data_IF_870043399816
#
_entry.id   IF_870043399816
#
_cell.length_a   1.000
_cell.length_b   1.000
_cell.length_c   1.000
_cell.angle_alpha   90.00
_cell.angle_beta   90.00
_cell.angle_gamma   90.00
#
_symmetry.space_group_name_H-M   'P 1'
#
loop_
_entity.id
_entity.type
_entity.pdbx_description
1 polymer ?
#
# COMPACT_ATOMS: atom_id res chain seq x y z
N UNK A 1 -81.41 11.22 62.86
CA UNK A 1 -82.59 12.44 62.69
C UNK A 1 -82.32 13.28 61.46
N UNK A 2 -83.00 12.94 60.37
CA UNK A 2 -83.39 13.54 59.21
C UNK A 2 -83.35 14.93 59.93
N UNK A 3 -82.76 15.76 58.98
CA UNK A 3 -82.87 17.76 59.11
C UNK A 3 -83.99 17.74 58.00
N UNK A 4 -85.02 18.21 57.90
CA UNK A 4 -86.53 18.79 57.39
C UNK A 4 -85.60 20.10 57.33
N UNK A 5 -85.45 20.50 55.59
CA UNK A 5 -85.14 21.88 55.54
C UNK A 5 -86.35 22.59 55.10
N UNK A 6 -86.78 23.89 55.35
CA UNK A 6 -87.91 24.41 55.60
C UNK A 6 -88.21 25.12 54.25
N UNK A 7 -89.33 25.16 53.71
CA UNK A 7 -89.86 25.76 52.31
C UNK A 7 -89.10 27.63 52.50
N UNK A 8 -89.08 27.59 53.68
CA UNK A 8 -88.19 29.33 53.47
C UNK A 8 -87.02 29.54 53.51
N UNK A 9 -86.12 28.35 53.51
CA UNK A 9 -84.90 28.16 53.62
C UNK A 9 -84.84 28.11 51.72
N UNK A 10 -85.58 27.48 51.27
CA UNK A 10 -85.23 26.53 49.74
C UNK A 10 -85.87 27.95 49.04
N UNK A 11 -86.77 29.03 49.01
CA UNK A 11 -86.66 29.88 48.84
C UNK A 11 -85.98 30.63 49.03
N UNK A 12 -84.87 31.21 50.25
CA UNK A 12 -83.80 31.78 50.30
C UNK A 12 -83.13 31.28 49.20
N UNK A 13 -82.56 30.17 48.92
CA UNK A 13 -81.81 29.36 48.25
C UNK A 13 -81.64 29.98 46.94
N UNK A 14 -83.14 29.89 46.64
CA UNK A 14 -83.58 30.16 45.09
C UNK A 14 -83.24 31.91 44.67
N UNK A 15 -83.44 32.72 45.85
CA UNK A 15 -83.34 33.65 45.06
C UNK A 15 -81.70 34.30 45.39
N UNK A 16 -80.82 33.30 46.08
CA UNK A 16 -79.42 33.74 46.22
C UNK A 16 -78.93 32.98 44.93
N UNK A 17 -79.67 31.97 44.49
CA UNK A 17 -78.99 31.54 43.09
C UNK A 17 -79.64 32.28 41.52
N UNK A 18 -80.74 33.19 41.86
CA UNK A 18 -81.16 33.83 40.67
C UNK A 18 -80.34 34.94 40.26
N UNK A 19 -80.15 35.12 39.10
CA UNK A 19 -79.28 36.49 38.67
C UNK A 19 -80.04 37.83 38.94
N UNK A 20 -79.24 38.58 39.88
CA UNK A 20 -79.80 39.89 40.14
C UNK A 20 -80.46 40.50 38.87
N UNK A 21 -81.51 41.01 39.43
CA UNK A 21 -82.92 41.76 37.85
C UNK A 21 -81.97 42.91 37.59
N UNK A 22 -81.58 42.70 36.53
CA UNK A 22 -80.35 44.10 36.28
C UNK A 22 -81.39 45.54 35.95
N UNK A 23 -81.06 45.98 37.14
CA UNK A 23 -82.06 47.80 36.63
C UNK A 23 -81.13 48.08 35.46
N UNK A 24 -82.32 49.50 34.57
CA UNK A 24 -82.07 49.96 33.65
C UNK A 24 -81.09 51.07 33.82
N UNK A 25 -81.01 51.55 35.33
CA UNK A 25 -79.35 52.33 35.42
C UNK A 25 -78.07 51.35 35.17
N UNK A 26 -78.39 50.16 35.85
CA UNK A 26 -77.03 49.23 35.55
C UNK A 26 -76.73 48.80 34.04
N UNK A 27 -78.08 48.10 33.24
CA UNK A 27 -77.13 48.00 32.25
C UNK A 27 -77.23 49.58 31.18
N UNK A 28 -77.31 50.62 31.36
CA UNK A 28 -76.60 51.81 30.90
C UNK A 28 -75.10 51.71 31.60
N UNK A 29 -75.18 51.50 32.39
CA UNK A 29 -73.79 51.93 32.95
C UNK A 29 -72.69 50.86 32.18
N UNK A 30 -73.41 49.30 32.18
CA UNK A 30 -72.66 48.34 31.68
C UNK A 30 -71.92 49.18 30.06
N UNK A 31 -73.09 49.22 29.25
CA UNK A 31 -72.91 49.81 28.07
C UNK A 31 -71.99 50.38 27.82
N UNK A 32 -72.12 51.92 28.73
CA UNK A 32 -70.67 53.24 28.72
C UNK A 32 -69.66 52.55 29.18
N UNK A 33 -69.58 51.46 30.35
CA UNK A 33 -68.62 50.49 30.55
C UNK A 33 -67.70 49.92 29.40
N UNK A 34 -68.98 49.20 28.68
CA UNK A 34 -68.39 48.83 27.09
C UNK A 34 -67.55 50.26 26.35
N UNK A 35 -68.34 51.12 25.98
CA UNK A 35 -67.82 51.60 25.03
C UNK A 35 -66.24 52.68 25.82
N UNK A 36 -66.10 52.74 26.89
CA UNK A 36 -65.50 52.88 27.27
C UNK A 36 -64.11 51.97 27.47
N UNK A 37 -64.63 50.98 27.60
CA UNK A 37 -63.31 49.93 27.34
C UNK A 37 -62.88 49.39 25.89
N UNK A 38 -63.40 49.77 24.98
CA UNK A 38 -63.68 49.80 23.79
C UNK A 38 -62.56 50.82 23.10
N UNK A 39 -62.43 52.23 23.76
CA UNK A 39 -62.04 53.37 23.34
C UNK A 39 -60.48 53.52 23.92
N UNK A 40 -60.36 52.95 25.26
CA UNK A 40 -59.41 52.89 26.23
C UNK A 40 -58.77 51.49 25.20
N UNK A 41 -59.10 50.84 24.81
CA UNK A 41 -57.80 49.42 23.90
C UNK A 41 -57.49 50.00 22.27
N UNK A 42 -58.12 50.80 22.26
CA UNK A 42 -57.53 51.97 21.07
C UNK A 42 -56.65 52.97 21.50
N UNK A 43 -56.13 52.92 22.65
CA UNK A 43 -55.27 54.00 23.32
C UNK A 43 -53.54 53.53 23.13
N UNK A 44 -52.58 54.48 22.25
CA UNK A 44 -51.17 53.59 22.64
C UNK A 44 -50.86 53.97 24.02
N UNK A 45 -50.99 54.82 24.52
CA UNK A 45 -50.48 55.16 25.52
C UNK A 45 -51.08 54.70 26.78
N UNK A 46 -52.22 53.53 27.25
CA UNK A 46 -52.16 52.81 28.30
C UNK A 46 -50.98 51.87 28.64
N UNK A 47 -50.67 52.07 29.93
CA UNK A 47 -49.92 51.30 30.70
C UNK A 47 -49.63 49.51 30.46
N UNK A 48 -51.16 49.14 29.62
CA UNK A 48 -51.00 48.08 28.95
C UNK A 48 -50.67 47.94 27.00
N UNK A 49 -51.06 49.10 26.56
CA UNK A 49 -50.50 49.21 25.34
C UNK A 49 -48.89 49.57 25.42
N UNK A 50 -47.90 50.16 26.98
CA UNK A 50 -46.99 49.99 26.64
C UNK A 50 -46.19 48.98 26.82
N UNK A 51 -46.67 48.30 28.36
CA UNK A 51 -45.99 46.75 28.01
C UNK A 51 -46.32 45.89 27.08
N UNK A 52 -46.87 45.55 26.10
CA UNK A 52 -47.38 45.22 24.94
C UNK A 52 -46.11 45.75 23.78
N UNK A 53 -46.52 46.88 24.01
CA UNK A 53 -44.91 47.27 22.92
C UNK A 53 -44.18 46.66 23.42
N UNK A 54 -43.56 46.91 24.39
CA UNK A 54 -41.83 46.77 25.07
C UNK A 54 -41.85 45.43 24.89
N UNK A 55 -43.04 44.15 24.77
CA UNK A 55 -42.87 42.74 24.76
C UNK A 55 -42.97 42.76 23.41
N UNK A 56 -43.49 42.87 22.67
CA UNK A 56 -43.05 42.95 21.00
C UNK A 56 -42.16 43.45 20.88
N UNK A 57 -41.57 44.62 21.12
CA UNK A 57 -39.73 45.23 20.78
C UNK A 57 -38.67 44.03 21.24
N UNK A 58 -38.86 43.37 22.34
CA UNK A 58 -38.62 42.33 23.02
C UNK A 58 -38.38 41.30 21.67
N UNK A 59 -39.61 40.37 21.50
CA UNK A 59 -40.03 39.73 20.38
C UNK A 59 -39.13 39.79 18.89
N UNK A 60 -39.71 41.56 18.24
CA UNK A 60 -39.47 41.79 17.25
C UNK A 60 -37.57 42.07 17.51
N UNK A 61 -36.46 42.14 18.78
CA UNK A 61 -35.10 42.54 18.53
C UNK A 61 -34.93 40.51 19.02
N UNK A 62 -35.47 39.94 19.36
CA UNK A 62 -35.11 38.21 19.76
C UNK A 62 -35.08 37.53 18.44
N UNK A 63 -35.74 37.72 17.67
CA UNK A 63 -36.57 37.02 16.46
C UNK A 63 -35.57 37.54 14.97
N UNK A 64 -35.22 38.89 15.14
CA UNK A 64 -33.90 39.87 14.52
C UNK A 64 -32.43 39.01 15.42
N UNK A 65 -32.21 38.68 16.31
CA UNK A 65 -30.60 38.11 16.71
C UNK A 65 -30.54 36.59 16.20
N UNK A 66 -31.80 36.12 16.22
CA UNK A 66 -32.17 34.94 15.67
C UNK A 66 -32.13 33.84 14.72
N UNK A 67 -32.79 35.47 13.81
CA UNK A 67 -32.59 35.64 12.23
C UNK A 67 -31.20 35.74 11.77
N UNK A 68 -30.15 36.52 12.38
CA UNK A 68 -28.91 36.89 12.01
C UNK A 68 -28.07 35.64 12.36
N UNK A 69 -28.46 34.88 13.46
CA UNK A 69 -27.85 33.48 13.93
C UNK A 69 -28.42 32.54 12.84
N UNK A 70 -29.34 32.20 12.59
CA UNK A 70 -29.62 31.11 11.41
C UNK A 70 -28.77 31.22 10.20
N UNK A 71 -28.50 32.92 9.72
CA UNK A 71 -27.84 33.01 9.16
C UNK A 71 -26.40 32.73 8.75
N UNK A 72 -25.87 32.82 10.16
CA UNK A 72 -24.11 32.82 10.45
C UNK A 72 -24.27 31.09 10.12
N UNK A 73 -25.01 30.62 10.89
CA UNK A 73 -25.18 29.00 10.84
C UNK A 73 -25.48 28.29 9.15
N UNK A 74 -26.01 29.04 8.47
CA UNK A 74 -26.16 28.72 7.18
C UNK A 74 -25.12 28.75 6.23
N UNK A 75 -24.62 30.08 6.44
CA UNK A 75 -22.99 30.35 5.55
C UNK A 75 -22.27 29.27 6.03
N UNK A 76 -21.84 29.42 7.22
CA UNK A 76 -20.70 28.58 7.85
C UNK A 76 -20.96 26.99 7.74
N UNK A 77 -22.21 26.68 7.60
CA UNK A 77 -22.63 25.33 7.40
C UNK A 77 -22.19 25.20 5.23
N UNK A 78 -22.48 26.18 4.56
CA UNK A 78 -22.19 26.45 2.99
C UNK A 78 -20.33 26.04 2.63
N UNK A 79 -19.82 27.28 4.23
CA UNK A 79 -18.73 27.22 3.77
C UNK A 79 -17.55 25.68 4.41
N UNK A 80 -18.21 25.00 5.66
CA UNK A 80 -17.82 23.51 5.32
C UNK A 80 -18.14 22.64 4.82
N UNK A 81 -19.03 22.51 3.87
CA UNK A 81 -19.84 22.00 2.79
C UNK A 81 -18.65 22.21 1.95
N UNK A 82 -18.33 23.28 1.43
CA UNK A 82 -17.26 23.56 0.38
C UNK A 82 -15.92 22.98 0.59
N UNK A 83 -15.56 23.10 1.82
CA UNK A 83 -14.69 23.13 2.51
C UNK A 83 -13.56 21.44 2.68
N UNK A 84 -15.36 20.69 2.71
CA UNK A 84 -15.41 18.91 2.72
C UNK A 84 -15.34 18.70 1.41
N UNK A 85 -15.73 19.53 0.35
CA UNK A 85 -15.98 19.10 -0.90
C UNK A 85 -14.40 19.18 -1.82
N UNK A 86 -13.55 20.55 -1.44
CA UNK A 86 -12.30 20.58 -2.19
C UNK A 86 -11.48 19.42 -1.09
N UNK A 87 -12.06 19.35 -0.22
CA UNK A 87 -10.88 18.17 0.43
C UNK A 87 -11.37 16.79 0.20
N UNK A 88 -12.29 16.55 -0.50
CA UNK A 88 -12.93 14.86 -1.15
C UNK A 88 -12.14 15.21 -2.57
N UNK A 89 -12.04 16.35 -3.42
CA UNK A 89 -11.88 16.09 -4.48
C UNK A 89 -10.21 16.03 -4.63
N UNK A 90 -9.56 16.74 -3.80
CA UNK A 90 -7.97 16.61 -3.51
C UNK A 90 -7.86 15.27 -3.30
N UNK A 91 -8.16 14.44 -2.49
CA UNK A 91 -8.24 13.12 -1.87
C UNK A 91 -8.71 11.95 -3.34
N UNK A 92 -9.31 12.41 -3.69
CA UNK A 92 -9.82 11.46 -5.10
C UNK A 92 -8.88 11.81 -6.06
N UNK A 93 -8.48 13.36 -6.43
CA UNK A 93 -7.70 13.80 -7.45
C UNK A 93 -6.05 12.98 -6.71
N UNK A 94 -5.90 12.55 -5.78
CA UNK A 94 -4.54 12.36 -5.18
C UNK A 94 -4.38 10.58 -5.32
N UNK A 95 -6.13 10.46 -5.13
CA UNK A 95 -5.90 8.78 -5.48
C UNK A 95 -5.88 8.42 -7.06
N UNK A 96 -6.26 9.30 -7.55
CA UNK A 96 -6.45 8.96 -9.39
C UNK A 96 -4.83 9.22 -10.06
N UNK A 97 -3.99 10.15 -9.57
CA UNK A 97 -2.90 10.37 -9.31
C UNK A 97 -2.14 9.18 -8.97
N UNK A 98 -2.48 8.35 -8.18
CA UNK A 98 -2.01 7.05 -7.60
C UNK A 98 -2.27 5.97 -8.04
N UNK A 99 -3.08 5.76 -9.17
CA UNK A 99 -3.02 4.75 -10.45
C UNK A 99 -1.69 5.10 -10.90
N UNK A 100 -1.37 3.54 -11.19
CA UNK A 100 -0.31 3.45 -11.91
C UNK A 100 -0.27 3.12 -13.09
N UNK A 101 -1.47 3.36 -13.91
CA UNK A 101 -1.66 3.99 -15.12
C UNK A 101 -1.31 5.64 -15.28
N UNK A 102 -1.59 6.60 -14.41
CA UNK A 102 -1.25 7.60 -14.06
C UNK A 102 0.13 7.79 -13.62
N UNK A 103 0.67 7.14 -12.68
CA UNK A 103 2.25 6.98 -12.49
C UNK A 103 2.94 6.98 -13.83
N UNK A 104 2.23 5.71 -14.81
CA UNK A 104 3.43 5.57 -16.11
C UNK A 104 2.79 6.72 -16.81
N UNK A 105 1.85 7.56 -16.99
CA UNK A 105 2.10 8.92 -17.89
C UNK A 105 3.27 9.68 -17.29
N UNK A 106 3.11 9.90 -15.99
CA UNK A 106 3.88 11.03 -15.55
C UNK A 106 5.20 10.55 -15.42
N UNK A 107 5.46 9.46 -16.02
CA UNK A 107 6.83 8.94 -15.86
C UNK A 107 7.12 9.33 -17.43
N UNK A 108 6.15 9.34 -18.51
CA UNK A 108 6.69 9.14 -19.93
C UNK A 108 6.95 11.33 -19.67
N UNK A 109 5.67 11.27 -19.07
CA UNK A 109 6.07 13.09 -19.33
C UNK A 109 7.17 13.97 -18.60
N UNK A 110 7.75 13.40 -17.33
CA UNK A 110 9.00 13.63 -17.47
C UNK A 110 10.03 12.99 -18.02
N UNK A 111 9.86 11.86 -18.46
CA UNK A 111 11.04 11.49 -19.76
C UNK A 111 10.72 12.33 -21.10
N UNK A 112 9.97 13.41 -21.61
CA UNK A 112 9.59 13.81 -22.29
C UNK A 112 10.89 15.14 -22.49
N UNK A 113 10.04 15.61 -20.95
CA UNK A 113 10.75 17.42 -19.71
C UNK A 113 12.45 16.64 -20.20
N UNK A 114 13.13 15.44 -20.09
CA UNK A 114 14.37 15.10 -19.41
C UNK A 114 15.02 15.06 -21.64
N UNK A 115 14.10 14.87 -22.19
CA UNK A 115 14.98 14.84 -23.69
C UNK A 115 14.84 16.54 -24.24
N UNK A 116 13.71 16.60 -23.70
CA UNK A 116 14.08 18.55 -24.66
C UNK A 116 15.36 19.26 -23.09
N UNK A 117 15.57 19.22 -22.32
CA UNK A 117 16.60 19.33 -21.43
C UNK A 117 17.58 18.78 -22.22
N UNK A 118 17.52 18.03 -22.99
CA UNK A 118 19.28 17.14 -23.75
C UNK A 118 19.17 17.55 -25.08
N UNK A 119 18.07 18.07 -25.67
CA UNK A 119 18.39 19.11 -26.74
C UNK A 119 18.89 19.98 -26.15
N UNK A 120 18.10 21.16 -25.34
CA UNK A 120 18.89 22.18 -25.09
C UNK A 120 20.55 22.52 -24.52
N UNK A 121 20.97 21.28 -23.82
CA UNK A 121 22.58 21.06 -23.16
C UNK A 121 22.99 20.38 -25.04
N UNK A 122 22.88 19.69 -25.64
CA UNK A 122 23.32 19.52 -27.13
C UNK A 122 23.64 20.64 -28.08
N UNK A 123 22.43 21.67 -27.77
CA UNK A 123 22.72 23.14 -28.07
C UNK A 123 23.72 23.76 -27.76
N UNK A 124 23.81 24.28 -26.50
CA UNK A 124 24.70 25.02 -25.77
C UNK A 124 26.19 24.13 -25.81
N UNK A 125 25.99 23.63 -26.07
CA UNK A 125 27.76 22.14 -26.34
C UNK A 125 28.15 22.44 -27.76
N UNK A 126 26.85 22.30 -28.79
CA UNK A 126 27.88 23.36 -29.59
C UNK A 126 27.96 24.19 -30.17
N UNK A 127 27.48 25.33 -29.46
CA UNK A 127 27.74 26.44 -29.25
C UNK A 127 29.20 27.13 -28.80
N UNK A 128 29.33 26.52 -27.54
CA UNK A 128 30.86 26.71 -26.99
C UNK A 128 31.90 26.18 -27.47
N UNK A 129 31.44 25.19 -28.10
CA UNK A 129 32.63 24.22 -29.29
C UNK A 129 32.78 25.81 -30.61
N UNK A 130 31.66 26.07 -30.94
CA UNK A 130 32.07 26.76 -32.01
C UNK A 130 32.92 28.10 -31.87
N UNK A 131 32.64 28.66 -30.50
CA UNK A 131 32.92 29.93 -29.49
C UNK A 131 34.89 29.36 -29.11
N UNK A 132 34.74 28.01 -28.81
CA UNK A 132 36.35 27.48 -28.31
C UNK A 132 37.04 27.63 -30.29
N UNK A 133 36.35 27.37 -31.04
CA UNK A 133 37.23 27.29 -32.72
C UNK A 133 37.78 28.85 -32.72
N UNK A 134 36.49 29.76 -32.26
CA UNK A 134 36.73 30.90 -33.22
C UNK A 134 38.05 31.37 -31.72
N UNK A 135 38.18 31.24 -30.76
CA UNK A 135 39.28 31.57 -29.83
C UNK A 135 40.68 30.65 -30.20
N UNK A 136 40.87 29.64 -31.04
CA UNK A 136 41.18 28.65 -31.32
C UNK A 136 42.16 29.63 -33.00
N UNK A 137 41.36 29.79 -33.18
CA UNK A 137 41.38 30.64 -35.21
C UNK A 137 42.16 31.86 -34.39
N UNK A 138 41.61 32.62 -33.32
CA UNK A 138 42.58 33.27 -33.40
C UNK A 138 43.81 33.94 -32.27
N UNK A 139 44.01 32.45 -31.90
CA UNK A 139 45.28 32.36 -31.37
C UNK A 139 46.28 31.95 -32.09
N UNK A 140 45.69 30.90 -33.39
CA UNK A 140 46.44 30.43 -34.29
C UNK A 140 46.99 31.93 -35.52
N UNK A 141 45.89 32.73 -35.74
CA UNK A 141 46.17 34.23 -36.36
C UNK A 141 47.59 34.50 -35.61
N UNK A 142 47.47 35.03 -34.08
CA UNK A 142 48.24 35.75 -33.67
C UNK A 142 49.81 34.93 -33.78
N UNK A 143 49.55 33.66 -33.76
CA UNK A 143 51.05 32.40 -34.22
C UNK A 143 51.53 32.86 -35.21
N UNK A 144 50.52 33.35 -36.51
CA UNK A 144 51.29 33.42 -37.88
C UNK A 144 52.04 34.27 -37.64
N UNK A 145 51.38 35.84 -37.03
CA UNK A 145 51.89 36.78 -36.93
C UNK A 145 53.29 36.97 -36.62
N UNK A 146 53.53 36.51 -35.56
CA UNK A 146 54.46 36.35 -34.49
C UNK A 146 55.62 35.45 -35.29
N UNK A 147 54.87 34.30 -36.12
CA UNK A 147 55.96 33.95 -37.55
C UNK A 147 56.54 34.56 -37.96
N UNK A 148 55.42 34.94 -38.68
CA UNK A 148 55.70 36.02 -39.67
C UNK A 148 56.95 37.27 -39.47
N UNK A 149 56.55 37.52 -38.60
CA UNK A 149 57.34 38.79 -37.86
C UNK A 149 58.99 38.36 -37.12
N UNK A 150 58.64 37.01 -37.05
CA UNK A 150 60.45 36.32 -36.42
C UNK A 150 61.26 36.14 -37.84
N UNK A 151 60.52 35.73 -38.79
CA UNK A 151 61.03 35.31 -40.02
C UNK A 151 61.61 36.41 -40.97
N UNK A 152 60.74 38.17 -40.54
CA UNK A 152 61.04 39.07 -41.58
C UNK A 152 62.37 39.58 -40.48
N UNK A 153 62.88 39.31 -39.05
CA UNK A 153 63.40 39.82 -38.64
C UNK A 153 65.05 38.61 -38.43
N UNK A 154 64.84 37.82 -38.68
CA UNK A 154 65.75 36.48 -39.20
C UNK A 154 66.36 36.89 -40.38
N UNK A 155 65.73 37.37 -41.17
CA UNK A 155 66.31 38.06 -42.68
C UNK A 155 66.84 39.03 -42.89
N UNK A 156 66.54 40.18 -42.23
CA UNK A 156 66.87 41.58 -41.98
C UNK A 156 68.34 41.42 -40.60
N UNK A 157 68.41 40.28 -40.21
CA UNK A 157 69.95 40.19 -39.37
C UNK A 157 70.84 39.06 -40.57
N UNK A 158 70.25 38.66 -41.32
CA UNK A 158 70.66 37.57 -42.36
C UNK A 158 71.39 38.86 -43.46
N UNK A 159 70.79 39.87 -43.78
CA UNK A 159 71.25 41.18 -44.64
C UNK A 159 71.79 41.87 -43.66
N UNK A 160 71.89 42.31 -42.65
CA UNK A 160 72.83 42.70 -41.50
C UNK A 160 74.37 41.98 -41.46
N UNK A 161 74.45 40.83 -41.64
CA UNK A 161 75.16 40.09 -41.59
C UNK A 161 76.33 39.90 -43.01
N UNK A 162 75.05 39.95 -44.14
CA UNK A 162 75.60 39.87 -45.14
C UNK A 162 76.33 40.88 -45.65
N UNK A 163 75.84 42.18 -45.11
CA UNK A 163 76.30 43.51 -45.23
C UNK A 163 77.90 43.74 -44.78
N UNK A 164 77.61 43.42 -42.80
CA UNK A 164 79.32 43.62 -42.38
C UNK A 164 80.41 42.65 -43.24
N UNK A 165 79.65 41.32 -43.32
CA UNK A 165 81.08 39.95 -44.44
C UNK A 165 81.16 40.72 -45.75
N UNK A 166 80.67 41.34 -46.17
CA UNK A 166 80.97 42.11 -47.34
C UNK A 166 81.61 43.57 -46.93
N UNK A 167 81.47 44.45 -46.23
CA UNK A 167 82.63 45.22 -45.94
C UNK A 167 83.55 44.66 -44.81
N UNK A 168 83.76 43.41 -44.44
CA UNK A 168 85.39 42.95 -43.89
C UNK A 168 85.84 42.45 -45.06
N UNK A 169 84.93 41.51 -45.94
CA UNK A 169 85.80 41.16 -47.19
C UNK A 169 86.49 42.06 -47.90
N UNK A 170 86.26 43.51 -47.98
CA UNK A 170 86.79 44.88 -48.70
C UNK A 170 87.99 45.40 -47.81
N UNK A 171 87.62 44.91 -46.35
CA UNK A 171 88.60 45.21 -45.48
C UNK A 171 90.02 44.53 -45.41
N UNK A 172 89.60 42.95 -45.50
CA UNK A 172 90.37 42.35 -46.04
C UNK A 172 91.44 42.44 -47.17
N UNK A 173 91.00 42.33 -48.44
CA UNK A 173 91.37 43.07 -49.72
C UNK A 173 91.88 44.18 -49.57
N UNK A 174 91.63 45.63 -48.99
CA UNK A 174 92.59 46.15 -48.41
C UNK A 174 93.91 45.99 -47.27
N UNK A 175 93.76 45.60 -46.42
CA UNK A 175 94.86 44.47 -45.69
C UNK A 175 95.76 43.63 -46.18
N UNK A 176 95.64 42.98 -47.42
CA UNK A 176 96.12 42.07 -48.28
C UNK A 176 97.11 42.55 -49.40
N UNK A 177 96.73 44.01 -49.61
CA UNK A 177 97.08 45.37 -50.47
C UNK A 177 98.59 45.67 -49.55
N UNK A 178 98.25 46.28 -48.14
CA UNK A 178 98.41 46.91 -47.38
C UNK A 178 99.75 46.23 -47.14
N UNK A 179 99.42 44.76 -46.84
CA UNK A 179 100.72 43.52 -46.39
C UNK A 179 101.31 43.55 -47.75
N UNK A 180 101.14 43.24 -48.99
CA UNK A 180 101.95 43.04 -49.94
C UNK A 180 102.59 44.36 -50.44
N UNK A 181 102.11 45.41 -49.95
CA UNK A 181 103.13 46.24 -50.62
C UNK A 181 104.36 46.79 -49.67
N UNK A 182 103.51 46.69 -47.99
CA UNK A 182 104.66 46.46 -47.16
C UNK A 182 105.84 45.13 -47.44
N UNK A 183 105.29 43.99 -47.90
CA UNK A 183 106.06 42.86 -48.28
C UNK A 183 107.45 42.94 -49.12
N UNK A 184 106.30 44.02 -49.90
CA UNK A 184 107.40 44.38 -51.34
C UNK A 184 108.37 45.24 -50.53
N UNK A 185 107.78 46.19 -49.25
CA UNK A 185 108.83 47.07 -48.98
C UNK A 185 110.04 46.27 -48.18
N UNK A 186 109.73 45.30 -47.69
CA UNK A 186 110.55 44.83 -46.39
C UNK A 186 111.95 43.67 -47.69
N UNK A 187 110.64 43.35 -48.77
CA UNK A 187 111.89 42.18 -49.61
C UNK A 187 112.88 43.05 -49.97
N UNK A 188 112.45 44.26 -50.08
CA UNK A 188 113.64 45.86 -50.70
C UNK A 188 114.55 45.93 -49.31
N UNK A 189 113.95 45.93 -48.16
CA UNK A 189 115.19 45.97 -47.15
C UNK A 189 115.67 44.57 -47.26
N UNK A 190 115.95 43.66 -46.78
CA UNK A 190 116.27 42.14 -47.27
C UNK A 190 117.12 42.25 -48.39
N UNK A 191 117.11 42.72 -48.72
CA UNK A 191 118.25 42.40 -50.40
C UNK A 191 119.31 43.88 -49.73
N UNK A 192 118.65 44.65 -49.34
CA UNK A 192 119.94 45.42 -48.86
C UNK A 192 120.54 45.22 -47.81
N UNK A 193 119.83 44.32 -46.57
CA UNK A 193 120.42 43.98 -45.56
C UNK A 193 121.06 42.69 -45.72
N UNK A 194 120.83 41.93 -47.13
CA UNK A 194 121.01 40.53 -47.19
C UNK A 194 122.64 41.03 -47.84
N UNK A 195 122.83 41.80 -48.88
CA UNK A 195 123.75 42.62 -49.07
C UNK A 195 124.92 43.28 -47.85
N UNK A 196 124.25 43.35 -46.65
CA UNK A 196 125.22 43.53 -45.60
C UNK A 196 125.53 42.24 -44.85
N UNK A 197 124.36 41.19 -44.70
CA UNK A 197 124.20 39.73 -44.08
C UNK A 197 125.76 39.44 -44.84
N UNK A 198 125.64 39.05 -45.84
CA UNK A 198 126.76 38.49 -46.73
C UNK A 198 128.22 39.38 -45.93
N UNK A 199 128.41 40.34 -45.69
CA UNK A 199 129.00 40.71 -45.60
C UNK A 199 129.69 40.90 -43.53
N UNK A 200 128.67 40.27 -43.01
CA UNK A 200 129.01 40.19 -41.37
C UNK A 200 128.65 38.57 -41.37
N UNK A 201 128.21 37.27 -42.39
CA UNK A 201 128.56 36.06 -42.43
C UNK A 201 129.73 35.40 -42.08
N UNK A 202 130.51 36.27 -43.33
CA UNK A 202 132.34 36.07 -43.32
C UNK A 202 132.93 36.66 -42.35
N UNK A 203 132.15 36.96 -41.53
CA UNK A 203 132.89 37.33 -39.86
C UNK A 203 132.86 36.38 -38.83
N UNK A 204 130.76 36.06 -38.51
CA UNK A 204 130.64 35.12 -37.49
C UNK A 204 130.95 33.75 -37.85
N UNK A 205 131.11 33.18 -38.84
CA UNK A 205 131.28 31.68 -38.86
C UNK A 205 132.74 31.34 -38.48
N UNK A 206 133.36 32.32 -37.90
CA UNK A 206 134.69 32.42 -36.91
C UNK A 206 134.26 31.94 -35.51
N UNK A 207 133.69 32.01 -35.00
CA UNK A 207 133.22 32.05 -33.43
C UNK A 207 132.26 30.88 -33.17
N UNK A 208 131.65 30.07 -33.94
CA UNK A 208 130.49 29.07 -33.42
C UNK A 208 131.09 27.81 -32.84
N UNK A 209 132.09 27.44 -33.51
CA UNK A 209 132.51 26.27 -32.93
C UNK A 209 133.00 25.84 -31.18
N UNK A 210 132.65 26.37 -30.84
CA UNK A 210 133.11 26.70 -29.18
C UNK A 210 132.17 25.95 -28.09
N UNK A 211 130.60 25.84 -28.67
CA UNK A 211 129.61 25.72 -27.24
C UNK A 211 128.64 24.84 -27.29
N UNK A 212 128.62 23.96 -27.60
CA UNK A 212 127.53 22.83 -27.95
C UNK A 212 127.59 21.83 -26.87
N UNK A 213 128.77 21.64 -25.89
CA UNK A 213 129.07 20.23 -25.48
C UNK A 213 128.50 20.16 -23.92
N UNK A 214 127.00 20.95 -23.48
CA UNK A 214 127.06 21.02 -22.12
C UNK A 214 125.57 20.23 -21.63
N UNK A 215 124.58 20.10 -22.29
CA UNK A 215 123.55 19.79 -22.05
C UNK A 215 122.37 18.62 -21.40
N UNK A 216 123.00 17.35 -21.46
CA UNK A 216 122.50 16.53 -21.38
C UNK A 216 122.13 15.09 -20.32
N UNK A 217 121.68 16.04 -19.18
CA UNK A 217 121.58 14.93 -17.64
C UNK A 217 120.56 15.15 -16.78
N UNK A 218 119.24 16.08 -16.78
CA UNK A 218 118.75 16.02 -15.81
C UNK A 218 117.32 15.03 -15.47
N UNK A 219 116.87 14.11 -16.38
CA UNK A 219 115.17 14.14 -16.72
C UNK A 219 114.65 13.22 -15.76
N UNK A 220 115.87 12.27 -14.95
CA UNK A 220 115.37 10.84 -14.77
C UNK A 220 113.98 10.13 -13.78
N UNK A 221 113.95 11.16 -12.60
CA UNK A 221 113.49 11.02 -11.37
C UNK A 221 111.84 10.99 -11.23
N UNK A 222 110.51 11.61 -11.93
CA UNK A 222 109.62 12.22 -11.10
C UNK A 222 108.06 10.89 -11.30
N UNK A 223 108.56 9.93 -11.79
CA UNK A 223 106.47 9.18 -11.71
C UNK A 223 106.20 7.98 -10.70
N UNK A 224 106.70 7.64 -9.81
CA UNK A 224 106.43 6.54 -9.32
C UNK A 224 104.75 6.40 -8.54
N UNK A 225 104.77 7.86 -7.60
CA UNK A 225 103.86 8.09 -6.45
C UNK A 225 102.41 7.99 -6.75
N UNK A 226 101.84 7.49 -7.58
CA UNK A 226 100.13 7.66 -7.78
C UNK A 226 99.19 6.75 -7.93
N UNK A 227 100.20 5.59 -7.25
CA UNK A 227 99.13 4.24 -7.75
C UNK A 227 98.22 3.67 -6.67
N UNK A 228 98.05 4.09 -5.17
CA UNK A 228 97.39 3.46 -4.00
C UNK A 228 96.54 4.18 -3.69
N UNK A 229 95.24 5.04 -3.90
CA UNK A 229 94.14 5.58 -3.58
C UNK A 229 93.10 5.20 -4.07
N UNK A 230 92.67 4.68 -5.03
CA UNK A 230 91.64 4.39 -5.57
C UNK A 230 90.71 3.00 -4.89
N UNK A 231 90.87 2.07 -4.02
CA UNK A 231 90.64 0.97 -3.75
C UNK A 231 89.31 0.79 -2.63
N UNK A 232 88.94 2.48 -1.39
CA UNK A 232 88.01 2.27 -0.41
C UNK A 232 87.30 2.68 -0.97
N UNK A 233 86.33 3.16 -2.03
CA UNK A 233 84.97 3.54 -2.33
C UNK A 233 84.30 2.99 -2.40
N UNK A 234 84.15 1.21 -2.33
CA UNK A 234 83.10 0.83 -2.78
C UNK A 234 82.37 -0.33 -1.69
N UNK A 235 82.70 0.24 -0.71
CA UNK A 235 81.99 -0.87 0.30
C UNK A 235 81.01 -0.86 1.30
N UNK A 236 80.53 0.65 0.88
CA UNK A 236 79.42 1.52 1.42
C UNK A 236 77.81 1.26 1.24
N UNK A 237 77.49 1.23 0.03
CA UNK A 237 76.42 1.04 -0.92
C UNK A 237 75.81 -0.01 -0.74
N UNK A 238 75.87 -1.12 -0.17
CA UNK A 238 74.96 -2.63 0.03
C UNK A 238 73.87 -2.11 1.50
N UNK A 239 74.07 -1.44 2.21
CA UNK A 239 73.23 -1.52 3.66
C UNK A 239 72.08 -1.01 3.93
N UNK A 240 71.44 0.22 2.53
CA UNK A 240 70.08 0.49 2.79
C UNK A 240 68.91 0.18 2.15
N UNK A 241 68.90 -0.69 1.48
CA UNK A 241 67.74 -1.07 0.92
C UNK A 241 67.10 -2.20 1.73
N UNK A 242 67.08 -2.67 2.41
CA UNK A 242 66.10 -3.48 3.65
C UNK A 242 65.95 -2.99 4.63
N UNK A 243 65.10 -1.94 4.25
CA UNK A 243 64.20 -1.05 5.49
C UNK A 243 62.81 -0.59 5.06
N UNK A 244 62.37 -0.97 3.65
CA UNK A 244 61.65 -0.42 3.36
C UNK A 244 59.99 -1.81 3.37
N UNK A 245 60.20 -2.69 3.87
CA UNK A 245 59.31 -3.88 3.57
C UNK A 245 58.51 -4.19 4.82
N UNK A 246 59.00 -2.77 5.97
CA UNK A 246 58.46 -3.26 6.98
C UNK A 246 57.24 -2.35 7.28
N UNK A 247 56.73 -1.44 6.29
CA UNK A 247 55.17 -0.88 6.40
C UNK A 247 53.94 -1.14 6.06
N UNK A 248 53.60 -2.68 4.94
CA UNK A 248 52.34 -3.26 4.47
C UNK A 248 51.37 -3.64 5.08
N UNK A 249 51.83 -4.34 6.42
CA UNK A 249 51.42 -5.20 7.32
C UNK A 249 50.09 -4.12 8.16
N UNK A 250 50.22 -3.35 8.01
CA UNK A 250 49.77 -1.96 9.21
C UNK A 250 48.26 -1.75 8.26
N UNK A 251 47.89 -1.92 7.03
CA UNK A 251 46.69 -1.72 5.90
C UNK A 251 45.60 -2.55 5.97
N UNK A 252 45.40 -3.79 6.70
CA UNK A 252 44.72 -4.78 6.66
C UNK A 252 43.68 -5.05 7.66
N UNK A 253 43.98 -4.59 9.03
CA UNK A 253 43.25 -4.93 10.28
C UNK A 253 41.87 -4.01 10.31
N UNK A 254 41.79 -3.25 9.86
CA UNK A 254 40.31 -2.19 10.26
C UNK A 254 39.48 -2.39 9.68
N UNK A 255 39.57 -3.11 8.59
CA UNK A 255 38.09 -3.54 7.61
C UNK A 255 37.37 -4.80 8.79
N UNK A 256 37.67 -4.91 9.94
CA UNK A 256 37.46 -6.21 10.82
C UNK A 256 36.44 -5.23 12.15
N UNK A 257 35.98 -3.80 11.67
CA UNK A 257 35.04 -3.02 12.41
C UNK A 257 33.84 -2.49 11.62
N UNK A 258 33.37 -3.26 10.70
CA UNK A 258 31.88 -3.16 10.44
C UNK A 258 30.87 -4.16 10.42
N UNK A 259 30.78 -5.00 11.55
CA UNK A 259 30.35 -4.55 12.40
C UNK A 259 28.33 -4.81 12.15
N UNK A 260 27.92 -4.20 11.53
CA UNK A 260 26.32 -3.37 11.96
C UNK A 260 25.47 -3.73 10.44
N UNK A 261 25.96 -4.51 10.11
CA UNK A 261 24.67 -5.76 9.42
C UNK A 261 24.43 -7.30 9.96
N UNK A 262 24.68 -7.40 11.16
CA UNK A 262 24.02 -8.32 11.93
C UNK A 262 22.58 -8.69 12.02
N UNK A 263 21.67 -7.17 11.68
CA UNK A 263 20.11 -7.04 11.77
C UNK A 263 20.00 -6.78 10.68
N UNK A 264 19.79 -7.65 9.78
CA UNK A 264 18.60 -7.71 8.28
C UNK A 264 18.37 -9.58 8.59
N UNK A 265 18.67 -10.50 8.94
CA UNK A 265 18.36 -11.98 8.26
C UNK A 265 17.67 -13.26 9.49
N UNK A 266 17.48 -12.43 10.49
CA UNK A 266 16.78 -13.34 11.76
C UNK A 266 15.37 -13.25 11.52
N UNK A 267 14.85 -12.72 10.12
CA UNK A 267 13.58 -12.88 8.89
C UNK A 267 13.78 -14.86 8.93
N UNK A 268 15.02 -15.62 8.74
CA UNK A 268 15.00 -17.18 8.17
C UNK A 268 14.52 -17.76 9.23
N UNK A 269 15.05 -17.51 10.98
CA UNK A 269 14.22 -17.62 12.10
C UNK A 269 12.80 -18.58 11.92
N UNK A 270 11.77 -17.74 11.35
CA UNK A 270 10.56 -17.69 11.06
C UNK A 270 10.04 -19.11 10.67
N UNK A 271 10.75 -19.54 9.29
CA UNK A 271 10.89 -20.69 8.61
C UNK A 271 10.66 -22.40 9.64
N UNK A 272 10.99 -21.99 10.54
CA UNK A 272 11.35 -22.98 11.82
C UNK A 272 10.42 -23.42 12.45
N UNK A 273 9.12 -22.69 12.38
CA UNK A 273 8.00 -23.05 13.71
C UNK A 273 6.86 -23.52 12.74
N UNK A 274 6.43 -22.74 11.27
CA UNK A 274 5.47 -23.85 10.38
C UNK A 274 5.44 -25.13 10.84
N UNK A 275 6.63 -25.58 10.53
CA UNK A 275 6.78 -27.04 10.74
C UNK A 275 6.43 -27.61 12.05
N UNK A 276 6.25 -27.10 12.87
CA UNK A 276 5.69 -27.77 14.24
C UNK A 276 4.01 -27.59 14.03
N UNK A 277 3.43 -26.92 13.15
CA UNK A 277 1.63 -26.52 13.51
C UNK A 277 1.29 -27.61 12.39
N UNK A 278 2.22 -28.83 11.70
CA UNK A 278 1.53 -29.91 11.66
C UNK A 278 1.14 -30.66 12.62
N UNK A 279 0.90 -30.33 14.33
CA UNK A 279 -0.29 -30.39 14.91
C UNK A 279 -1.59 -30.67 14.36
N UNK A 280 -1.50 -31.39 13.71
CA UNK A 280 -3.11 -32.10 12.99
C UNK A 280 -3.06 -33.54 12.60
N UNK A 281 -2.00 -34.14 12.52
CA UNK A 281 -2.06 -35.44 12.10
C UNK A 281 -2.28 -36.30 12.93
N UNK A 282 -2.75 -36.22 14.29
CA UNK A 282 -3.18 -36.92 15.72
C UNK A 282 -4.48 -37.44 14.97
N UNK A 283 -4.67 -37.18 13.73
CA UNK A 283 -6.27 -37.61 13.29
C UNK A 283 -6.39 -39.34 12.86
N UNK A 284 -5.15 -39.51 12.31
CA UNK A 284 -5.08 -41.05 11.55
C UNK A 284 -5.34 -42.07 12.26
N UNK A 285 -3.96 -42.40 13.19
CA UNK A 285 -3.45 -43.87 13.95
C UNK A 285 -4.69 -44.67 15.02
N UNK A 286 -5.36 -43.49 15.37
CA UNK A 286 -6.37 -44.14 16.77
C UNK A 286 -7.94 -44.58 15.96
N UNK A 287 -8.08 -44.30 14.51
CA UNK A 287 -9.01 -44.68 14.48
C UNK A 287 -9.17 -46.08 14.04
N UNK A 288 -8.02 -46.52 13.46
CA UNK A 288 -7.51 -48.14 13.24
C UNK A 288 -7.88 -49.25 14.00
N UNK A 289 -9.43 -49.32 14.63
CA UNK A 289 -9.75 -50.91 14.41
C UNK A 289 -9.20 -51.99 15.34
N UNK A 290 -9.37 -52.41 16.44
CA UNK A 290 -11.07 -51.98 17.53
C UNK A 290 -12.49 -52.51 17.03
N UNK A 291 -12.23 -52.60 15.48
CA UNK A 291 -13.34 -53.76 14.75
C UNK A 291 -13.17 -54.98 14.21
N UNK A 292 -11.93 -55.37 14.48
CA UNK A 292 -11.33 -56.29 13.62
C UNK A 292 -11.66 -57.77 14.56
N UNK A 293 -11.79 -57.51 15.93
CA UNK A 293 -11.89 -58.68 17.47
C UNK A 293 -13.05 -59.17 17.80
N UNK A 294 -14.46 -58.71 17.31
CA UNK A 294 -15.69 -59.30 17.81
C UNK A 294 -16.56 -60.33 17.22
N UNK A 295 -16.23 -60.36 15.42
CA UNK A 295 -16.99 -60.68 15.05
C UNK A 295 -17.16 -62.48 15.03
N UNK A 296 -15.73 -62.86 15.57
CA UNK A 296 -15.34 -64.72 15.14
C UNK A 296 -15.47 -65.78 15.99
N UNK A 297 -16.85 -64.97 16.85
CA UNK A 297 -17.24 -65.90 18.19
C UNK A 297 -18.89 -66.74 18.32
N UNK A 298 -19.79 -66.22 17.17
CA UNK A 298 -20.96 -66.54 17.70
C UNK A 298 -21.67 -67.43 17.25
N UNK A 299 -21.24 -68.55 16.38
CA UNK A 299 -21.98 -69.11 14.74
C UNK A 299 -22.29 -70.68 15.47
N UNK A 300 -21.84 -71.27 16.33
CA UNK A 300 -21.46 -72.75 16.60
C UNK A 300 -22.29 -73.64 18.31
N UNK A 301 -23.86 -73.31 18.29
CA UNK A 301 -24.12 -73.76 19.89
C UNK A 301 -25.63 -73.83 19.84
N UNK A 302 -26.17 -74.57 19.20
CA UNK A 302 -28.02 -75.11 18.73
C UNK A 302 -28.50 -76.16 18.85
N UNK A 303 -29.05 -76.78 19.68
CA UNK A 303 -29.71 -78.33 20.81
C UNK A 303 -31.44 -78.83 20.67
N UNK A 304 -31.61 -79.90 21.17
CA UNK A 304 -33.13 -80.06 21.25
C UNK A 304 -33.04 -81.43 22.62
N UNK A 305 -34.99 -81.94 23.05
CA UNK A 305 -35.15 -82.83 24.10
C UNK A 305 -36.51 -83.34 23.53
N UNK A 306 -37.25 -84.29 24.60
CA UNK A 306 -38.97 -84.65 25.28
C UNK A 306 -39.25 -86.22 25.08
N UNK A 307 -40.26 -86.48 26.37
CA UNK A 307 -40.57 -88.08 26.62
C UNK A 307 -41.85 -88.00 27.28
N UNK A 308 -43.18 -89.73 27.48
CA UNK A 308 -43.78 -90.48 28.89
C UNK A 308 -45.19 -89.76 29.61
N UNK A 309 -45.76 -90.79 29.99
CA UNK A 309 -46.61 -91.55 31.33
C UNK A 309 -48.42 -91.99 31.12
N UNK A 310 -48.83 -92.87 31.79
CA UNK A 310 -50.52 -93.21 32.10
C UNK A 310 -50.74 -94.48 33.09
N UNK A 311 -52.06 -94.27 34.20
CA UNK A 311 -52.71 -95.74 34.46
C UNK A 311 -54.29 -95.02 35.02
N UNK A 312 -54.78 -96.47 35.57
CA UNK A 312 -55.84 -96.90 36.66
C UNK A 312 -57.29 -96.37 36.85
N UNK A 313 -58.26 -96.86 37.68
CA UNK A 313 -59.70 -97.55 38.80
C UNK A 313 -60.61 -98.37 38.69
N UNK A 314 -61.79 -98.59 39.91
CA UNK A 314 -62.25 -99.80 40.01
C UNK A 314 -63.76 -99.91 40.81
N UNK A 315 -64.81 -100.55 41.35
CA UNK A 315 -65.68 -101.32 42.39
C UNK A 315 -67.02 -101.12 42.97
N UNK A 316 -67.50 -102.50 43.57
CA UNK A 316 -68.91 -101.73 44.44
C UNK A 316 -70.71 -102.28 44.01
N UNK A 317 -71.15 -102.86 45.54
CA UNK A 317 -72.74 -103.46 45.43
C UNK A 317 -74.08 -102.89 45.94
N UNK A 318 -75.00 -103.65 47.17
CA UNK A 318 -76.18 -103.34 47.51
C UNK A 318 -76.84 -102.47 48.33
N UNK A 319 -76.06 -102.31 50.04
CA UNK A 319 -76.69 -101.16 50.44
C UNK A 319 -75.94 -100.13 49.72
N UNK A 320 -75.43 -99.88 48.71
CA UNK A 320 -75.37 -98.56 47.83
C UNK A 320 -76.68 -98.38 47.06
N UNK A 321 -77.64 -99.32 47.32
CA UNK A 321 -79.08 -99.64 46.41
C UNK A 321 -79.84 -98.47 47.08
N UNK A 322 -80.32 -98.82 48.30
CA UNK A 322 -81.23 -98.04 49.22
C UNK A 322 -80.80 -96.63 49.67
N UNK A 323 -79.09 -96.50 49.63
CA UNK A 323 -78.67 -95.41 50.08
C UNK A 323 -78.19 -94.94 48.25
N UNK A 324 -78.13 -95.53 47.39
CA UNK A 324 -78.48 -94.61 46.23
C UNK A 324 -80.00 -94.32 45.75
N UNK A 325 -81.23 -94.37 46.66
CA UNK A 325 -82.01 -94.19 46.19
C UNK A 325 -82.39 -92.58 47.10
N UNK A 326 -82.40 -92.44 48.36
CA UNK A 326 -82.00 -91.64 49.17
C UNK A 326 -81.35 -90.43 48.33
N UNK A 327 -80.12 -91.11 48.35
CA UNK A 327 -79.01 -89.77 48.05
C UNK A 327 -79.82 -89.87 46.26
N UNK A 328 -79.99 -90.67 45.58
CA UNK A 328 -80.70 -90.17 43.47
C UNK A 328 -81.95 -88.95 44.08
N UNK A 329 -82.71 -89.24 45.39
CA UNK A 329 -83.86 -87.95 45.06
C UNK A 329 -83.02 -86.61 46.26
N UNK A 330 -81.97 -86.87 46.89
CA UNK A 330 -81.11 -85.90 47.60
C UNK A 330 -80.82 -85.35 46.19
N UNK A 331 -80.02 -86.00 45.52
CA UNK A 331 -78.88 -85.30 44.30
C UNK A 331 -80.27 -84.96 43.36
N UNK A 332 -81.14 -85.25 43.34
CA UNK A 332 -81.92 -85.18 41.91
C UNK A 332 -82.73 -83.45 42.73
N UNK A 333 -83.09 -83.10 43.79
CA UNK A 333 -83.14 -81.92 44.34
C UNK A 333 -82.38 -81.23 44.63
N UNK A 334 -81.16 -81.26 44.86
CA UNK A 334 -79.30 -80.76 44.78
C UNK A 334 -79.19 -80.08 43.29
N UNK A 335 -79.96 -81.22 42.23
CA UNK A 335 -79.15 -81.00 41.35
C UNK A 335 -80.31 -80.34 40.18
N UNK A 336 -81.56 -80.37 40.43
CA UNK A 336 -82.38 -79.45 40.56
C UNK A 336 -82.28 -77.99 40.48
N UNK A 337 -82.17 -77.51 42.01
CA UNK A 337 -81.45 -76.54 42.43
C UNK A 337 -79.92 -75.83 41.73
N UNK A 338 -79.46 -76.76 41.77
CA UNK A 338 -78.10 -76.68 40.85
C UNK A 338 -78.27 -76.21 39.38
N UNK A 339 -79.39 -77.05 38.73
CA UNK A 339 -79.88 -76.45 37.08
C UNK A 339 -80.32 -75.17 37.41
N UNK A 340 -81.57 -74.70 38.02
CA UNK A 340 -81.81 -73.41 38.42
C UNK A 340 -81.07 -72.81 38.66
N UNK A 341 -80.10 -72.51 39.39
CA UNK A 341 -78.33 -71.63 39.95
C UNK A 341 -77.69 -71.72 38.75
N UNK A 342 -77.56 -73.01 37.83
CA UNK A 342 -76.73 -72.63 36.56
C UNK A 342 -77.74 -72.13 35.35
N UNK A 343 -78.73 -71.83 35.62
CA UNK A 343 -79.67 -71.38 34.67
C UNK A 343 -79.89 -69.97 35.17
N UNK A 344 -79.92 -69.56 35.97
CA UNK A 344 -79.81 -68.67 36.45
C UNK A 344 -78.08 -67.39 36.87
N UNK A 345 -77.25 -68.60 36.85
CA UNK A 345 -75.82 -67.71 36.60
C UNK A 345 -75.83 -67.69 35.16
N UNK A 346 -76.35 -68.89 33.89
CA UNK A 346 -76.45 -68.34 32.31
C UNK A 346 -76.95 -67.47 32.03
N UNK A 347 -78.27 -66.84 33.26
CA UNK A 347 -78.93 -65.91 32.53
C UNK A 347 -78.12 -64.33 33.41
N UNK A 348 -77.46 -64.24 34.06
CA UNK A 348 -76.34 -63.20 34.52
C UNK A 348 -75.59 -63.18 34.05
N UNK A 349 -74.91 -63.83 33.59
CA UNK A 349 -73.64 -63.77 32.55
C UNK A 349 -73.96 -63.29 31.50
N UNK A 350 -75.37 -63.94 31.08
CA UNK A 350 -75.71 -63.31 29.35
C UNK A 350 -76.08 -62.04 29.32
N UNK A 351 -76.56 -61.15 30.33
CA UNK A 351 -76.74 -60.42 30.93
C UNK A 351 -75.39 -59.23 31.14
N UNK A 352 -74.64 -59.98 31.88
CA UNK A 352 -73.18 -59.24 32.13
C UNK A 352 -72.67 -59.42 30.64
N UNK A 353 -72.62 -60.25 29.64
CA UNK A 353 -72.18 -59.85 28.38
C UNK A 353 -72.93 -59.18 27.57
N UNK A 354 -74.06 -59.14 27.71
CA UNK A 354 -74.80 -57.99 26.75
C UNK A 354 -74.11 -56.60 27.34
N UNK A 355 -74.12 -55.93 28.38
CA UNK A 355 -73.92 -55.09 29.03
C UNK A 355 -72.62 -54.39 28.98
N UNK A 356 -71.23 -55.26 28.82
CA UNK A 356 -70.03 -56.33 28.05
C UNK A 356 -69.68 -55.50 26.92
N UNK A 357 -71.03 -56.08 25.65
CA UNK A 357 -70.72 -55.82 24.47
C UNK A 357 -71.39 -54.41 24.12
N UNK A 358 -72.36 -53.45 24.67
CA UNK A 358 -72.71 -52.32 24.54
C UNK A 358 -71.31 -51.57 25.25
N UNK A 359 -71.16 -51.87 26.36
CA UNK A 359 -69.65 -51.17 26.60
C UNK A 359 -68.68 -51.53 26.07
N UNK A 360 -68.30 -52.19 25.53
CA UNK A 360 -67.56 -52.42 24.09
C UNK A 360 -67.31 -51.59 22.59
N UNK A 361 -68.37 -51.76 22.31
CA UNK A 361 -69.02 -51.25 20.98
C UNK A 361 -69.19 -49.77 21.05
N UNK A 362 -69.50 -49.14 22.02
CA UNK A 362 -69.53 -47.65 22.98
C UNK A 362 -67.70 -47.09 22.93
N UNK A 363 -66.61 -48.25 23.65
CA UNK A 363 -65.61 -47.77 23.36
C UNK A 363 -64.75 -48.26 22.17
N UNK A 364 -64.99 -48.96 21.20
CA UNK A 364 -64.59 -48.83 19.62
C UNK A 364 -65.02 -47.84 18.55
N UNK A 365 -66.12 -47.22 19.07
CA UNK A 365 -66.31 -46.53 18.68
C UNK A 365 -65.71 -45.01 18.70
N UNK A 366 -65.41 -45.03 20.10
CA UNK A 366 -65.19 -43.93 20.82
C UNK A 366 -63.36 -43.45 20.31
N UNK A 367 -62.83 -44.83 19.90
CA UNK A 367 -61.54 -45.20 20.00
C UNK A 367 -61.13 -44.91 17.78
N UNK A 368 -62.32 -45.42 17.24
CA UNK A 368 -62.59 -45.14 15.62
C UNK A 368 -62.92 -43.50 15.70
N UNK A 369 -63.51 -42.82 16.42
CA UNK A 369 -63.73 -41.45 16.52
C UNK A 369 -62.51 -40.74 16.58
N UNK A 370 -61.53 -41.19 17.00
CA UNK A 370 -60.33 -40.50 17.68
C UNK A 370 -58.83 -40.82 16.74
N UNK A 371 -59.46 -42.12 16.29
CA UNK A 371 -58.22 -42.17 14.79
C UNK A 371 -58.66 -41.51 13.78
N UNK A 372 -60.17 -41.34 13.05
CA UNK A 372 -60.31 -40.55 12.00
C UNK A 372 -60.27 -38.77 12.25
N UNK A 373 -60.25 -38.59 13.93
CA UNK A 373 -59.76 -37.63 14.40
C UNK A 373 -58.33 -37.13 13.74
N UNK A 374 -57.48 -37.85 14.88
CA UNK A 374 -56.12 -37.80 14.34
C UNK A 374 -55.67 -37.91 13.21
N UNK A 375 -56.31 -38.70 12.13
CA UNK A 375 -55.45 -38.40 10.73
C UNK A 375 -56.09 -37.52 10.08
N UNK A 376 -57.34 -36.70 10.45
CA UNK A 376 -58.10 -35.35 9.66
C UNK A 376 -56.64 -34.37 10.62
N UNK A 377 -56.07 -34.23 11.52
CA UNK A 377 -55.49 -33.45 12.52
C UNK A 377 -53.97 -33.35 11.89
N UNK A 378 -53.36 -34.74 11.64
CA UNK A 378 -52.39 -35.17 10.43
C UNK A 378 -52.72 -34.51 8.99
N UNK A 379 -53.38 -34.72 9.04
CA UNK A 379 -53.74 -34.20 7.52
C UNK A 379 -53.65 -32.45 6.81
N UNK A 380 -54.48 -31.99 7.63
CA UNK A 380 -54.28 -30.24 8.17
C UNK A 380 -52.71 -29.77 8.29
N UNK A 381 -52.47 -30.49 8.92
CA UNK A 381 -50.88 -30.05 9.37
C UNK A 381 -49.96 -30.30 8.09
N UNK A 382 -50.32 -31.47 7.78
CA UNK A 382 -49.45 -31.80 6.32
C UNK A 382 -49.57 -30.58 5.88
N UNK A 383 -50.92 -30.12 5.22
CA UNK A 383 -51.23 -29.30 4.43
C UNK A 383 -50.52 -27.64 4.73
N UNK A 384 -50.91 -27.45 5.96
CA UNK A 384 -50.12 -26.20 6.62
C UNK A 384 -48.55 -25.94 6.05
N UNK A 385 -48.18 -27.64 6.77
CA UNK A 385 -46.24 -27.49 6.25
C UNK A 385 -46.35 -27.44 4.89
N UNK A 386 -46.96 -28.13 3.93
CA UNK A 386 -46.53 -28.07 2.80
C UNK A 386 -46.79 -25.73 2.35
N UNK A 387 -47.92 -26.10 2.85
CA UNK A 387 -48.10 -23.90 2.26
C UNK A 387 -46.94 -23.35 2.77
N UNK A 388 -46.77 -23.82 3.77
CA UNK A 388 -45.14 -23.09 4.66
C UNK A 388 -43.60 -23.42 3.46
N UNK A 389 -43.93 -25.11 3.17
CA UNK A 389 -42.64 -24.93 2.64
C UNK A 389 -42.71 -24.53 0.90
N UNK A 390 -44.00 -24.36 0.40
CA UNK A 390 -43.89 -23.31 -0.68
C UNK A 390 -43.52 -21.89 -0.75
N UNK A 391 -44.35 -21.33 0.33
CA UNK A 391 -43.60 -20.00 1.19
C UNK A 391 -42.39 -19.77 1.05
N UNK A 392 -41.20 -20.79 1.43
CA UNK A 392 -40.12 -20.57 1.86
C UNK A 392 -39.32 -20.87 0.48
N UNK A 393 -40.31 -21.40 -0.40
CA UNK A 393 -39.38 -21.90 -1.65
C UNK A 393 -39.39 -20.63 -2.53
N UNK A 394 -40.54 -20.27 -2.30
CA UNK A 394 -40.51 -18.88 -2.97
C UNK A 394 -40.46 -17.33 -3.14
N UNK A 395 -40.19 -17.37 -0.82
CA UNK A 395 -38.96 -16.20 -0.75
C UNK A 395 -37.70 -16.87 -0.86
N UNK A 396 -37.30 -18.42 -1.12
CA UNK A 396 -35.98 -18.20 -1.62
C UNK A 396 -36.04 -18.25 -2.93
N UNK A 397 -36.54 -18.56 -3.92
CA UNK A 397 -36.52 -18.21 -5.40
C UNK A 397 -36.30 -16.18 -5.46
N UNK A 398 -37.16 -15.56 -4.52
CA UNK A 398 -36.96 -14.11 -4.96
C UNK A 398 -35.70 -13.73 -4.13
N UNK A 399 -35.22 -13.80 -3.22
CA UNK A 399 -34.00 -13.97 -2.52
C UNK A 399 -32.98 -14.00 -3.92
N UNK A 400 -32.36 -15.02 -4.23
CA UNK A 400 -32.02 -16.11 -5.57
C UNK A 400 -32.05 -14.88 -6.77
N UNK A 401 -33.36 -14.54 -6.90
CA UNK A 401 -33.57 -13.39 -8.14
C UNK A 401 -33.18 -11.83 -7.88
N UNK A 402 -33.34 -11.45 -6.66
CA UNK A 402 -32.67 -10.16 -6.12
C UNK A 402 -30.84 -10.16 -6.07
N UNK A 403 -30.85 -11.48 -5.64
CA UNK A 403 -28.87 -11.53 -5.47
C UNK A 403 -28.37 -11.66 -6.61
N UNK A 404 -29.12 -11.78 -7.95
CA UNK A 404 -28.75 -11.92 -9.16
C UNK A 404 -28.69 -10.50 -9.76
N UNK A 405 -29.80 -9.87 -9.63
CA UNK A 405 -30.06 -8.32 -10.01
C UNK A 405 -28.96 -7.94 -9.58
N UNK A 406 -28.75 -7.13 -8.32
CA UNK A 406 -27.62 -6.96 -7.21
C UNK A 406 -26.14 -7.16 -7.89
N UNK A 407 -26.17 -8.68 -8.37
CA UNK A 407 -24.84 -8.83 -9.13
C UNK A 407 -24.62 -8.30 -10.43
N UNK A 408 -25.48 -8.34 -11.21
CA UNK A 408 -25.33 -7.97 -12.45
C UNK A 408 -25.79 -5.90 -12.38
N UNK A 409 -26.21 -5.66 -11.40
CA UNK A 409 -26.01 -4.17 -11.66
C UNK A 409 -24.47 -3.62 -10.42
N UNK A 410 -23.97 -4.53 -9.66
CA UNK A 410 -22.41 -4.67 -9.06
C UNK A 410 -21.86 -4.45 -10.35
N UNK A 411 -21.57 -5.37 -11.34
CA UNK A 411 -20.79 -5.48 -12.29
C UNK A 411 -20.80 -4.72 -13.78
N UNK A 412 -22.29 -3.84 -13.63
CA UNK A 412 -22.67 -2.76 -14.75
C UNK A 412 -22.00 -1.63 -14.07
N UNK A 413 -21.93 -1.08 -12.30
CA UNK A 413 -21.12 -0.31 -11.54
C UNK A 413 -20.04 -0.10 -11.91
N UNK A 414 -19.26 -1.20 -11.90
CA UNK A 414 -17.85 -1.73 -11.75
C UNK A 414 -17.46 -1.04 -12.74
N UNK A 415 -18.56 -1.67 -14.38
CA UNK A 415 -18.04 -1.76 -15.87
C UNK A 415 -18.11 -0.05 -16.39
N UNK A 416 -18.99 0.70 -15.62
CA UNK A 416 -19.26 1.69 -15.81
C UNK A 416 -17.93 3.06 -15.37
N UNK A 417 -17.62 2.40 -14.24
CA UNK A 417 -16.99 3.10 -13.05
C UNK A 417 -15.27 2.69 -13.73
N UNK A 418 -14.71 1.77 -14.40
CA UNK A 418 -14.14 1.38 -15.66
C UNK A 418 -14.03 2.34 -16.76
N UNK A 419 -15.44 2.60 -17.28
CA UNK A 419 -14.94 3.15 -18.72
C UNK A 419 -15.23 4.82 -18.36
N UNK A 420 -15.72 5.45 -16.93
CA UNK A 420 -15.61 6.61 -16.57
C UNK A 420 -13.70 6.96 -16.64
N UNK A 421 -12.96 5.54 -15.74
CA UNK A 421 -11.69 6.30 -15.35
C UNK A 421 -10.72 6.14 -16.81
N UNK A 422 -11.62 5.53 -18.11
CA UNK A 422 -10.51 5.28 -18.88
C UNK A 422 -10.83 6.63 -19.47
N UNK A 423 -11.86 7.30 -19.32
CA UNK A 423 -12.27 8.27 -20.17
C UNK A 423 -11.59 9.87 -19.94
N UNK A 424 -11.56 9.36 -18.13
CA UNK A 424 -10.55 10.70 -17.71
C UNK A 424 -9.64 10.62 -17.86
N UNK A 425 -8.96 9.13 -17.90
CA UNK A 425 -7.35 9.32 -18.37
C UNK A 425 -6.94 9.96 -19.83
N UNK A 426 -8.17 9.36 -20.58
CA UNK A 426 -7.87 9.96 -22.04
C UNK A 426 -7.55 11.61 -22.19
N UNK A 427 -8.96 12.05 -21.34
CA UNK A 427 -8.50 13.19 -21.27
C UNK A 427 -7.18 14.16 -20.70
N UNK A 428 -7.03 13.52 -19.19
CA UNK A 428 -6.28 13.88 -18.76
C UNK A 428 -4.64 13.84 -19.53
N UNK A 429 -4.84 12.80 -20.16
CA UNK A 429 -3.58 12.36 -20.91
C UNK A 429 -3.24 13.27 -22.71
N UNK A 430 -4.19 13.72 -23.26
CA UNK A 430 -4.75 14.82 -24.55
C UNK A 430 -4.27 16.05 -23.81
N UNK A 431 -4.48 16.44 -22.36
CA UNK A 431 -3.98 17.28 -22.19
C UNK A 431 -2.76 18.11 -21.55
N UNK A 432 -1.93 17.08 -21.38
CA UNK A 432 -0.66 16.85 -20.89
C UNK A 432 -0.08 16.31 -22.00
N UNK A 433 -0.29 15.87 -23.38
CA UNK A 433 0.15 16.16 -24.33
C UNK A 433 -0.48 18.00 -25.38
N UNK A 434 -1.01 18.08 -25.47
CA UNK A 434 -1.51 19.67 -25.78
C UNK A 434 -0.48 20.46 -24.91
N UNK A 435 -0.23 20.70 -24.07
CA UNK A 435 0.26 21.42 -23.21
C UNK A 435 1.86 21.43 -23.33
N UNK A 436 2.41 19.51 -24.06
CA UNK A 436 3.60 19.83 -24.20
C UNK A 436 3.88 20.28 -25.65
N UNK A 437 3.08 20.13 -26.50
CA UNK A 437 2.51 20.43 -27.82
C UNK A 437 3.12 22.28 -27.94
N UNK A 438 1.89 22.44 -26.96
CA UNK A 438 1.75 24.75 -26.56
C UNK A 438 3.73 24.81 -25.91
N UNK A 439 4.23 24.14 -25.06
CA UNK A 439 5.46 23.89 -24.77
C UNK A 439 6.59 24.12 -25.95
N UNK A 440 6.10 23.84 -26.89
CA UNK A 440 7.31 23.39 -28.06
C UNK A 440 8.33 22.31 -28.48
N UNK A 441 7.79 21.28 -27.45
CA UNK A 441 8.70 19.80 -27.34
C UNK A 441 8.92 19.35 -28.78
N UNK A 442 9.92 19.73 -29.18
CA UNK A 442 10.32 18.21 -30.36
C UNK A 442 10.03 17.16 -29.97
N UNK A 443 10.26 16.74 -29.17
CA UNK A 443 10.09 15.09 -28.85
C UNK A 443 8.62 14.58 -27.74
N UNK A 444 7.19 14.59 -28.84
CA UNK A 444 6.02 13.90 -28.24
C UNK A 444 6.06 12.93 -28.10
N UNK A 445 6.89 11.97 -28.40
CA UNK A 445 6.32 10.39 -28.48
C UNK A 445 6.37 9.37 -27.35
N UNK A 446 7.04 10.28 -26.17
CA UNK A 446 6.86 9.22 -24.68
C UNK A 446 5.15 9.44 -24.79
N UNK A 447 4.65 10.76 -24.89
CA UNK A 447 3.27 10.90 -24.37
C UNK A 447 2.49 10.42 -25.30
N UNK A 448 2.74 10.26 -26.69
CA UNK A 448 1.89 9.78 -27.34
C UNK A 448 1.70 8.27 -27.44
N UNK A 449 2.77 7.69 -26.90
CA UNK A 449 2.93 6.07 -26.43
C UNK A 449 2.34 5.49 -25.41
N UNK A 450 2.15 6.80 -24.33
CA UNK A 450 1.09 6.30 -23.20
C UNK A 450 -0.17 6.42 -23.62
N UNK A 451 -0.34 7.71 -24.25
CA UNK A 451 -2.34 7.45 -24.78
C UNK A 451 -2.50 5.96 -25.29
N UNK A 452 -1.85 5.33 -25.88
CA UNK A 452 -2.12 4.06 -26.91
C UNK A 452 -1.55 2.99 -25.55
N UNK A 453 -0.75 2.85 -24.94
CA UNK A 453 -0.11 1.88 -23.94
C UNK A 453 -1.73 1.22 -23.33
N UNK A 454 -2.22 0.12 -23.80
CA UNK A 454 -3.58 -0.40 -22.68
C UNK A 454 -2.85 -0.35 -21.36
N UNK A 455 -4.31 -0.61 -20.58
CA UNK A 455 -3.74 -0.50 -19.37
C UNK A 455 -3.32 -1.72 -18.35
N UNK A 456 -2.20 -1.22 -18.02
CA UNK A 456 -1.33 -2.52 -17.36
C UNK A 456 -1.91 -2.47 -16.57
N UNK A 457 -2.86 -2.92 -15.56
CA UNK A 457 -2.97 -2.78 -13.80
C UNK A 457 -1.38 -3.59 -13.59
N UNK A 458 -0.50 -3.19 -13.11
CA UNK A 458 0.32 -3.35 -12.12
C UNK A 458 -0.21 -4.05 -11.13
N UNK A 459 -0.10 -5.67 -11.79
CA UNK A 459 -0.99 -6.91 -9.83
C UNK A 459 0.13 -5.92 -8.81
N UNK A 460 -0.70 -5.37 -7.50
CA UNK A 460 -0.01 -4.63 -6.63
C UNK A 460 0.79 -5.38 -5.86
N UNK A 461 2.18 -4.70 -6.08
CA UNK A 461 3.30 -5.54 -5.54
C UNK A 461 3.27 -6.23 -3.83
N UNK A 462 1.70 -6.50 -3.62
CA UNK A 462 1.95 -7.37 -2.39
C UNK A 462 2.41 -8.30 -2.84
N UNK A 463 3.45 -8.43 -2.33
CA UNK A 463 4.59 -9.86 -2.57
C UNK A 463 4.13 -11.36 -2.59
N UNK A 464 4.42 -11.69 -2.91
CA UNK A 464 3.69 -13.41 -2.42
C UNK A 464 4.68 -13.32 -1.22
N UNK A 465 3.96 -13.10 -0.43
CA UNK A 465 4.27 -13.98 1.14
C UNK A 465 3.26 -15.10 0.85
N UNK A 466 4.41 -16.07 0.31
CA UNK A 466 4.02 -17.74 1.18
C UNK A 466 4.34 -17.85 2.29
#
# INVERSE_FOLDING_TARGET
>A
MPVNLNESELDRIRQSISDPVQSNHEAKRQHLKELSTQRTGKWPNTLEAMRRKKENWKKDKEEREEAERLKIDEEELRLQKEYRTKQIERANRLLYEQTDRMKTLRSKELLADVLQDREYQIGEKNEFKAMDQKVEDGWTGVLMTQLRDADKKADDERKVRERKHKELVVMQQKQLEEYKNSHIATLREEMRDGERIKAKAEQDARDEEESELARKRRVKQANEDMRLANERLNLLRKQEAEKEVAEEVKRQEDARKKEERTLKRDELQRQRDEKKAAQKMRMVDLATENLLRFEAKSEARLESQKKEVRQKEDNVLKCRAERRASQKDAINHSRSLQLQEKERRKHDDLEIAKEQSLKWAGYNQRVEQSIVKEEQDKRLDNIRLAALQRQQADAKRTIDMEDRAAQILAEETIKNGHSMDQELYKQYAAHVLDDAEKKGMANTFPLKQALKAKGIDLLPASGFRV
#
